data_IF_408764833018
#
_entry.id   IF_408764833018
#
_cell.length_a   1.000
_cell.length_b   1.000
_cell.length_c   1.000
_cell.angle_alpha   90.00
_cell.angle_beta   90.00
_cell.angle_gamma   90.00
#
_symmetry.space_group_name_H-M   'P 1'
#
loop_
_entity.id
_entity.type
_entity.pdbx_description
1 polymer ?
#
# COMPACT_ATOMS: atom_id res chain seq x y z
N UNK A 1 15.77 -23.36 -6.57
CA UNK A 1 15.03 -23.04 -5.77
C UNK A 1 13.87 -23.29 -6.21
N UNK A 2 12.84 -23.86 -5.77
CA UNK A 2 11.40 -23.94 -6.30
C UNK A 2 10.37 -22.37 -5.52
N UNK A 3 9.95 -22.33 -6.05
CA UNK A 3 8.57 -21.03 -5.95
C UNK A 3 7.38 -20.92 -5.10
N UNK A 4 7.89 -20.53 -3.99
CA UNK A 4 6.38 -21.15 -2.60
C UNK A 4 6.07 -19.17 -2.10
N UNK A 5 4.79 -19.29 -1.96
CA UNK A 5 3.86 -18.71 -1.48
C UNK A 5 3.41 -19.38 -0.08
N UNK A 6 3.45 -18.18 1.23
CA UNK A 6 2.93 -18.96 2.19
C UNK A 6 1.93 -17.90 2.81
N UNK A 7 1.03 -18.01 2.69
CA UNK A 7 -0.41 -16.74 3.63
C UNK A 7 -0.68 -17.58 4.81
N UNK A 8 -0.55 -16.38 5.65
CA UNK A 8 -1.50 -17.24 6.96
C UNK A 8 -2.27 -15.85 6.70
N UNK A 9 -4.32 -16.38 7.49
CA UNK A 9 -4.91 -15.79 7.93
C UNK A 9 -5.21 -15.51 9.57
N UNK A 10 -4.65 -14.43 10.49
CA UNK A 10 -4.99 -14.45 11.86
C UNK A 10 -5.64 -13.16 12.40
N UNK A 11 -5.13 -13.26 14.17
CA UNK A 11 -5.37 -11.97 14.38
C UNK A 11 -6.98 -11.34 14.59
N UNK A 12 -7.80 -11.83 14.57
CA UNK A 12 -9.01 -11.22 14.43
C UNK A 12 -9.22 -10.12 15.45
N UNK A 13 -9.80 -9.06 15.07
CA UNK A 13 -9.91 -7.87 15.80
C UNK A 13 -11.41 -7.03 15.59
N UNK A 14 -12.19 -6.72 16.41
CA UNK A 14 -13.09 -6.10 16.27
C UNK A 14 -12.48 -4.41 16.14
N UNK A 15 -13.04 -4.02 14.85
CA UNK A 15 -12.82 -2.16 14.89
C UNK A 15 -14.01 -1.80 15.23
N UNK A 16 -13.64 -0.58 15.28
CA UNK A 16 -14.84 0.49 15.52
C UNK A 16 -14.54 1.90 14.48
N UNK A 17 -15.90 1.41 13.60
CA UNK A 17 -15.77 2.45 12.65
C UNK A 17 -16.41 4.09 13.28
N UNK A 18 -17.75 3.25 13.90
CA UNK A 18 -18.38 4.12 14.86
C UNK A 18 -18.58 3.78 15.80
N UNK A 19 -20.07 4.89 16.67
CA UNK A 19 -20.57 4.16 17.83
C UNK A 19 -21.19 2.91 17.57
N UNK A 20 -21.78 2.38 16.34
CA UNK A 20 -22.66 1.83 15.83
C UNK A 20 -22.28 0.88 15.02
N UNK A 21 -21.09 1.14 14.19
CA UNK A 21 -20.71 0.42 13.81
C UNK A 21 -19.07 -0.27 13.77
N UNK A 22 -19.11 -1.65 14.13
CA UNK A 22 -18.12 -2.54 14.62
C UNK A 22 -18.09 -3.78 13.40
N UNK A 23 -17.12 -4.08 12.92
CA UNK A 23 -16.69 -5.09 12.21
C UNK A 23 -15.64 -5.93 12.86
N UNK A 24 -15.50 -7.42 12.26
CA UNK A 24 -14.46 -8.38 12.72
C UNK A 24 -13.32 -8.16 11.54
N UNK A 25 -12.01 -7.79 11.47
CA UNK A 25 -11.33 -8.03 10.20
C UNK A 25 -9.82 -8.96 10.95
N UNK A 26 -9.22 -9.38 9.92
CA UNK A 26 -8.47 -10.41 9.59
C UNK A 26 -7.43 -9.61 9.55
N UNK A 27 -5.70 -10.16 10.32
CA UNK A 27 -4.79 -9.68 9.77
C UNK A 27 -4.70 -11.06 8.71
N UNK A 28 -3.85 -10.71 7.43
CA UNK A 28 -3.34 -11.07 6.24
C UNK A 28 -2.36 -11.06 5.66
N UNK A 29 -1.34 -12.09 6.38
CA UNK A 29 0.49 -11.84 5.77
C UNK A 29 0.52 -12.72 5.13
N UNK A 30 1.62 -12.54 4.33
CA UNK A 30 2.23 -13.51 3.04
C UNK A 30 3.79 -12.82 3.44
N UNK A 31 4.11 -14.57 2.95
CA UNK A 31 5.67 -14.51 2.68
C UNK A 31 6.30 -15.34 1.38
N UNK A 32 6.99 -14.79 0.63
CA UNK A 32 6.74 -15.55 -0.96
C UNK A 32 8.20 -15.50 -1.67
N UNK A 33 9.07 -15.98 -2.49
CA UNK A 33 10.00 -15.97 -2.82
C UNK A 33 9.39 -15.58 -4.26
N UNK A 34 8.07 -15.60 -5.03
CA UNK A 34 7.71 -15.59 -6.15
C UNK A 34 7.74 -14.06 -6.78
N UNK A 35 8.26 -13.90 -7.79
CA UNK A 35 7.75 -12.54 -8.96
C UNK A 35 6.70 -12.62 -9.35
N UNK A 36 5.66 -13.30 -9.08
CA UNK A 36 4.56 -12.45 -9.17
C UNK A 36 4.12 -11.77 -8.38
N UNK A 37 4.63 -11.22 -7.29
CA UNK A 37 4.37 -10.53 -6.13
C UNK A 37 5.92 -9.49 -5.89
N UNK A 38 4.97 -7.88 -5.95
CA UNK A 38 6.05 -6.82 -5.54
C UNK A 38 6.52 -6.80 -4.53
N UNK A 39 6.00 -7.26 -3.73
CA UNK A 39 6.45 -7.29 -1.76
C UNK A 39 6.79 -8.47 -1.85
N UNK A 40 8.06 -9.04 -1.05
CA UNK A 40 8.27 -10.64 -0.52
C UNK A 40 7.49 -11.02 0.41
N UNK A 41 7.17 -9.96 1.75
CA UNK A 41 6.79 -9.50 2.54
C UNK A 41 5.36 -8.47 2.73
N UNK A 42 4.39 -8.99 3.28
CA UNK A 42 3.14 -7.81 3.28
C UNK A 42 2.75 -8.17 4.30
N UNK A 43 1.93 -7.77 5.31
CA UNK A 43 0.79 -8.10 6.53
C UNK A 43 -0.30 -6.78 5.57
N UNK A 44 -1.63 -7.44 5.87
CA UNK A 44 -2.68 -5.97 5.43
C UNK A 44 -3.77 -6.73 6.55
N UNK A 45 -4.70 -5.92 6.65
CA UNK A 45 -5.83 -5.82 7.33
C UNK A 45 -7.48 -6.14 6.15
N UNK A 46 -8.58 -7.05 6.69
CA UNK A 46 -9.16 -7.52 5.61
C UNK A 46 -10.50 -8.07 5.98
N UNK A 47 -11.90 -7.63 6.22
CA UNK A 47 -12.99 -8.00 6.56
C UNK A 47 -13.45 -8.97 5.87
N UNK A 48 -14.64 -9.77 6.24
CA UNK A 48 -14.90 -10.84 5.68
C UNK A 48 -15.70 -10.06 3.88
N UNK A 49 -16.60 -9.10 4.22
CA UNK A 49 -17.17 -8.41 3.01
C UNK A 49 -16.17 -8.61 1.50
N UNK A 50 -15.22 -7.94 2.28
CA UNK A 50 -14.05 -7.81 0.98
C UNK A 50 -13.51 -8.80 0.42
N UNK A 51 -13.56 -9.85 1.15
CA UNK A 51 -13.35 -11.14 0.42
C UNK A 51 -14.34 -11.50 -0.19
N UNK A 52 -15.38 -11.39 0.03
CA UNK A 52 -16.56 -11.80 -0.91
C UNK A 52 -16.56 -10.90 -1.84
N UNK A 53 -16.37 -9.61 -2.38
CA UNK A 53 -15.52 -8.61 -3.34
C UNK A 53 -14.76 -9.40 -4.13
N UNK A 54 -13.73 -9.41 -3.76
CA UNK A 54 -12.35 -10.27 -4.57
C UNK A 54 -12.92 -11.68 -4.84
N UNK A 55 -13.66 -12.42 -4.41
CA UNK A 55 -14.08 -13.57 -4.94
C UNK A 55 -14.75 -12.86 -6.38
N UNK A 56 -15.49 -12.34 -6.13
CA UNK A 56 -16.68 -11.75 -6.96
C UNK A 56 -15.79 -11.13 -8.50
N UNK A 57 -14.82 -10.52 -7.95
CA UNK A 57 -13.86 -9.92 -9.15
C UNK A 57 -13.29 -10.93 -10.05
N UNK A 58 -12.50 -11.69 -9.07
CA UNK A 58 -11.67 -12.81 -9.37
C UNK A 58 -12.76 -13.63 -10.60
N UNK A 59 -13.94 -13.98 -9.98
CA UNK A 59 -14.54 -14.99 -11.28
C UNK A 59 -15.46 -13.83 -12.09
N UNK A 60 -15.42 -12.98 -12.23
CA UNK A 60 -15.81 -11.85 -13.49
C UNK A 60 -14.24 -12.27 -14.47
N UNK A 61 -13.43 -11.75 -14.05
CA UNK A 61 -11.89 -11.74 -14.97
C UNK A 61 -11.56 -13.34 -15.17
N UNK A 62 -11.79 -14.40 -14.36
CA UNK A 62 -11.35 -15.43 -14.94
C UNK A 62 -12.32 -16.53 -15.12
N UNK A 63 -13.55 -17.00 -15.74
CA UNK A 63 -15.19 -16.95 -15.90
C UNK A 63 -14.57 -18.97 -15.57
N UNK A 64 -14.08 -19.27 -16.35
CA UNK A 64 -13.58 -20.67 -16.68
C UNK A 64 -13.09 -21.25 -15.50
N UNK A 65 -12.63 -20.41 -14.51
CA UNK A 65 -11.69 -21.14 -13.35
C UNK A 65 -12.60 -21.47 -12.46
N UNK A 66 -13.09 -22.45 -11.72
CA UNK A 66 -13.67 -22.88 -10.67
C UNK A 66 -12.88 -22.58 -9.43
N UNK A 67 -13.75 -21.29 -8.64
CA UNK A 67 -12.69 -20.64 -7.74
C UNK A 67 -13.36 -21.23 -6.47
N UNK A 68 -12.20 -21.39 -5.46
CA UNK A 68 -12.31 -21.73 -4.17
C UNK A 68 -13.69 -21.16 -3.61
N UNK A 69 -14.51 -21.95 -2.66
CA UNK A 69 -15.39 -20.83 -1.66
C UNK A 69 -14.91 -20.25 -0.78
N UNK A 70 -15.73 -19.61 -0.20
CA UNK A 70 -15.62 -18.81 1.09
C UNK A 70 -16.34 -19.50 2.11
N UNK A 71 -15.50 -19.38 3.30
CA UNK A 71 -16.46 -19.63 4.53
C UNK A 71 -18.01 -18.85 4.50
N UNK A 72 -18.89 -20.35 4.53
CA UNK A 72 -20.53 -19.60 4.67
C UNK A 72 -20.46 -18.43 5.14
N UNK A 73 -21.33 -17.37 4.92
CA UNK A 73 -22.42 -16.26 5.41
C UNK A 73 -23.26 -17.15 6.30
N UNK A 74 -22.52 -17.77 7.57
CA UNK A 74 -23.01 -18.15 8.57
C UNK A 74 -24.95 -17.24 9.04
N UNK A 75 -25.47 -17.48 8.82
CA UNK A 75 -26.92 -16.81 9.17
C UNK A 75 -26.55 -16.17 10.69
N UNK A 76 -26.24 -16.84 11.46
CA UNK A 76 -26.21 -16.42 12.95
C UNK A 76 -24.43 -16.30 12.99
N UNK A 77 -23.98 -15.68 11.98
CA UNK A 77 -22.39 -15.30 12.38
C UNK A 77 -22.35 -14.45 14.08
N UNK A 78 -21.24 -14.91 15.09
CA UNK A 78 -21.43 -14.13 15.84
C UNK A 78 -20.15 -13.19 15.91
N UNK A 79 -19.80 -12.58 16.06
CA UNK A 79 -18.50 -11.64 16.68
C UNK A 79 -17.57 -12.03 17.57
N UNK A 80 -18.63 -12.41 18.90
CA UNK A 80 -18.52 -12.55 20.23
C UNK A 80 -18.25 -14.02 20.52
N UNK A 81 -18.56 -14.93 19.34
CA UNK A 81 -18.40 -16.26 19.62
C UNK A 81 -16.91 -16.71 18.75
N UNK A 82 -15.98 -17.15 19.35
CA UNK A 82 -14.57 -17.49 19.05
C UNK A 82 -14.40 -18.75 18.43
N UNK A 83 -15.37 -19.66 18.24
CA UNK A 83 -15.97 -20.51 16.95
C UNK A 83 -16.19 -20.40 15.88
N UNK A 84 -17.09 -19.27 15.87
CA UNK A 84 -17.30 -18.62 14.50
C UNK A 84 -16.03 -18.18 14.32
N UNK A 85 -15.70 -17.25 15.17
CA UNK A 85 -14.51 -16.19 14.17
C UNK A 85 -13.34 -17.04 13.68
N UNK A 86 -13.19 -17.93 14.34
CA UNK A 86 -12.07 -18.92 14.15
C UNK A 86 -12.37 -20.02 12.81
N UNK A 87 -13.57 -20.70 13.31
CA UNK A 87 -13.99 -21.15 11.81
C UNK A 87 -13.73 -20.53 9.99
N UNK A 88 -14.22 -18.91 10.69
CA UNK A 88 -14.40 -17.80 9.50
C UNK A 88 -12.65 -17.65 9.06
N UNK A 89 -11.99 -17.33 9.96
CA UNK A 89 -10.51 -17.05 9.96
C UNK A 89 -9.53 -18.37 8.98
N UNK A 90 -10.09 -19.57 9.59
CA UNK A 90 -9.48 -20.89 8.49
C UNK A 90 -10.03 -21.03 6.80
N UNK A 91 -11.22 -20.40 7.09
CA UNK A 91 -11.91 -20.73 5.69
C UNK A 91 -11.03 -19.98 4.91
N UNK A 92 -11.42 -18.59 5.22
CA UNK A 92 -10.46 -17.64 4.62
C UNK A 92 -9.30 -17.88 4.05
N UNK A 93 -8.48 -18.36 5.10
CA UNK A 93 -6.62 -18.89 5.05
C UNK A 93 -6.79 -20.04 3.78
N UNK A 94 -7.74 -20.90 4.08
CA UNK A 94 -8.04 -22.08 2.83
C UNK A 94 -8.51 -21.29 1.78
N UNK A 95 -9.00 -20.26 1.49
CA UNK A 95 -9.92 -19.46 0.29
C UNK A 95 -8.10 -18.81 -0.57
N UNK A 96 -7.24 -18.21 0.31
CA UNK A 96 -6.55 -17.80 -0.18
C UNK A 96 -5.54 -18.94 -0.83
N UNK A 97 -5.10 -19.70 0.13
CA UNK A 97 -4.34 -20.47 -0.09
C UNK A 97 -4.48 -21.66 -1.30
N UNK A 98 -5.82 -21.74 -1.91
CA UNK A 98 -6.27 -22.57 -2.99
C UNK A 98 -6.22 -21.30 -4.41
N UNK A 99 -6.26 -20.20 -4.12
CA UNK A 99 -6.92 -19.10 -5.14
C UNK A 99 -4.95 -18.45 -5.55
N UNK A 100 -3.92 -18.76 -4.25
CA UNK A 100 -2.66 -18.66 -5.03
C UNK A 100 -2.09 -19.56 -5.26
N UNK A 101 -2.79 -20.67 -5.51
CA UNK A 101 -1.91 -21.86 -6.65
C UNK A 101 -2.65 -21.53 -7.93
N UNK A 102 -2.99 -20.69 -8.42
CA UNK A 102 -3.59 -20.66 -9.42
C UNK A 102 -2.82 -19.38 -10.35
N UNK A 103 -2.18 -19.77 -11.55
CA UNK A 103 -1.51 -18.87 -12.44
C UNK A 103 -2.20 -17.43 -12.30
N UNK A 104 -3.43 -17.93 -13.46
CA UNK A 104 -4.56 -17.37 -13.68
C UNK A 104 -4.80 -16.21 -12.76
N UNK A 105 -5.49 -16.67 -11.67
CA UNK A 105 -5.51 -15.72 -10.57
C UNK A 105 -4.66 -14.57 -9.87
N UNK A 106 -3.35 -15.51 -9.65
CA UNK A 106 -1.75 -14.48 -9.89
C UNK A 106 -1.81 -13.31 -10.65
N UNK A 107 -2.25 -13.56 -11.76
CA UNK A 107 -1.91 -11.92 -12.77
C UNK A 107 -3.24 -11.18 -12.62
N UNK A 108 -4.38 -11.27 -12.04
CA UNK A 108 -5.03 -10.16 -11.38
C UNK A 108 -4.16 -9.31 -10.90
N UNK A 109 -4.32 -7.50 -11.29
CA UNK A 109 -3.76 -6.56 -10.08
C UNK A 109 -4.73 -6.67 -8.95
N UNK A 110 -6.34 -6.97 -9.02
CA UNK A 110 -6.89 -6.64 -7.76
C UNK A 110 -6.52 -7.68 -6.55
N UNK A 111 -6.18 -8.72 -6.50
CA UNK A 111 -5.33 -9.83 -5.55
C UNK A 111 -4.29 -9.07 -5.15
N UNK A 112 -3.19 -8.72 -5.55
CA UNK A 112 -1.98 -7.94 -5.44
C UNK A 112 -2.42 -6.97 -4.53
N UNK A 113 -3.06 -5.81 -4.92
CA UNK A 113 -3.42 -4.34 -4.36
C UNK A 113 -4.17 -5.18 -2.93
N UNK A 114 -5.03 -6.55 -2.48
CA UNK A 114 -5.69 -6.81 -1.79
C UNK A 114 -5.04 -7.25 -0.52
N UNK A 115 -4.17 -7.94 -1.00
CA UNK A 115 -3.17 -8.49 -0.58
C UNK A 115 -1.48 -8.21 -0.25
N UNK A 116 -1.28 -6.58 -0.83
CA UNK A 116 -0.23 -6.19 -0.43
C UNK A 116 -0.79 -4.62 0.00
N UNK A 117 -1.47 -4.14 -0.44
CA UNK A 117 -1.77 -2.63 0.36
C UNK A 117 -3.35 -2.45 0.94
N UNK A 118 -3.45 -1.38 1.54
CA UNK A 118 -4.63 -0.92 2.11
C UNK A 118 -5.86 -0.44 2.16
N UNK A 119 -5.73 0.07 0.28
CA UNK A 119 -6.43 0.47 -0.52
C UNK A 119 -8.10 -0.22 -0.22
N UNK A 120 -9.32 0.58 -0.30
CA UNK A 120 -10.42 0.20 -0.26
C UNK A 120 -11.13 -0.66 -1.59
N UNK A 121 -11.75 -1.80 -1.47
CA UNK A 121 -12.41 -1.79 -3.26
C UNK A 121 -12.73 -1.35 -3.73
N UNK A 122 -13.07 -0.10 -3.38
CA UNK A 122 -13.41 1.13 -4.30
C UNK A 122 -12.21 1.49 -5.29
N UNK A 123 -11.06 2.13 -4.10
CA UNK A 123 -9.76 2.67 -4.77
C UNK A 123 -8.94 1.50 -5.40
N UNK A 124 -9.18 0.19 -4.82
CA UNK A 124 -8.59 -0.98 -5.77
C UNK A 124 -9.29 -0.95 -7.25
N UNK A 125 -10.42 -0.94 -7.79
CA UNK A 125 -11.32 -0.61 -8.81
C UNK A 125 -10.83 0.28 -10.29
N UNK A 126 -10.44 1.24 -9.50
CA UNK A 126 -10.06 3.04 -9.50
C UNK A 126 -8.90 3.17 -10.02
N UNK A 127 -8.17 2.15 -9.58
CA UNK A 127 -6.47 2.02 -9.84
C UNK A 127 -6.42 0.69 -10.57
N UNK A 128 -6.92 -0.46 -10.88
CA UNK A 128 -6.79 -0.97 -12.01
C UNK A 128 -7.43 -0.74 -13.11
N UNK A 129 -8.66 0.05 -12.97
CA UNK A 129 -9.11 1.29 -14.04
C UNK A 129 -8.63 2.08 -14.56
N UNK A 130 -7.32 2.21 -14.01
CA UNK A 130 -6.22 3.17 -14.61
C UNK A 130 -7.09 4.77 -14.30
N UNK A 131 -8.17 5.11 -12.90
CA UNK A 131 -9.09 6.31 -12.73
C UNK A 131 -7.97 6.71 -11.39
N UNK A 132 -6.74 6.30 -11.27
CA UNK A 132 -5.61 7.02 -9.53
C UNK A 132 -4.57 7.59 -10.48
N UNK A 133 -3.91 8.35 -9.54
CA UNK A 133 -2.81 9.31 -9.69
C UNK A 133 -1.56 7.88 -9.54
N UNK A 134 -1.77 6.95 -9.48
CA UNK A 134 -0.75 5.48 -8.76
C UNK A 134 -1.47 4.47 -9.05
N UNK A 135 -0.22 3.95 -10.03
CA UNK A 135 -0.30 2.58 -10.45
C UNK A 135 -0.28 1.77 -9.25
N UNK A 136 -0.51 0.19 -9.52
CA UNK A 136 -0.59 -0.73 -8.47
C UNK A 136 0.71 -0.97 -8.01
N UNK A 137 1.85 -0.96 -8.83
CA UNK A 137 3.38 -0.98 -7.62
C UNK A 137 3.57 0.36 -7.01
N UNK A 138 3.29 1.45 -7.60
CA UNK A 138 3.31 2.39 -6.74
C UNK A 138 2.41 2.92 -5.28
N UNK A 139 1.53 1.84 -5.71
CA UNK A 139 0.40 1.77 -4.60
C UNK A 139 1.16 1.02 -3.39
N UNK A 140 1.29 -0.16 -3.93
CA UNK A 140 2.19 -1.19 -3.09
C UNK A 140 3.52 -0.64 -2.05
N UNK A 141 4.26 0.00 -3.41
CA UNK A 141 4.97 0.21 -2.42
C UNK A 141 5.20 1.77 -1.64
N UNK A 142 3.94 2.29 -1.63
CA UNK A 142 3.89 3.58 -0.56
C UNK A 142 2.98 3.00 0.90
N UNK A 143 2.46 1.77 0.17
CA UNK A 143 2.00 0.86 1.49
C UNK A 143 3.12 0.45 2.03
N UNK A 144 4.19 -0.08 1.87
CA UNK A 144 5.41 -0.94 2.17
C UNK A 144 6.15 0.16 2.65
N UNK A 145 6.40 1.59 2.32
CA UNK A 145 7.04 2.04 3.49
C UNK A 145 6.20 2.79 4.62
N UNK A 146 5.29 3.19 4.38
CA UNK A 146 4.17 3.77 5.52
C UNK A 146 3.96 2.59 6.45
N UNK A 147 3.93 1.25 6.29
CA UNK A 147 3.79 0.37 7.16
C UNK A 147 5.66 -0.36 7.87
N UNK A 148 6.39 0.05 7.71
CA UNK A 148 7.50 0.31 8.12
C UNK A 148 7.54 1.30 8.96
N UNK A 149 7.29 0.15 10.55
CA UNK A 149 7.82 1.22 12.06
C UNK A 149 9.27 1.85 11.97
N UNK A 150 10.08 2.33 11.13
CA UNK A 150 10.96 3.13 11.08
C UNK A 150 11.14 3.86 10.47
N UNK A 151 11.06 5.05 10.93
CA UNK A 151 11.22 6.39 10.46
C UNK A 151 12.17 6.71 9.23
N UNK A 152 11.76 7.23 8.05
CA UNK A 152 12.56 8.12 6.84
C UNK A 152 13.07 8.85 7.67
N UNK A 153 14.77 8.38 8.08
CA UNK A 153 15.85 9.84 7.86
C UNK A 153 16.05 10.64 6.74
N UNK A 154 15.11 11.41 7.07
CA UNK A 154 15.47 12.55 5.74
C UNK A 154 16.59 12.93 5.29
N UNK A 155 16.90 12.39 4.14
CA UNK A 155 18.35 13.02 3.30
C UNK A 155 17.89 14.43 2.81
N UNK A 156 18.46 15.63 3.52
CA UNK A 156 18.43 16.59 3.60
C UNK A 156 19.42 16.63 2.05
N UNK A 157 18.55 16.90 0.70
CA UNK A 157 19.41 16.93 -0.19
C UNK A 157 20.14 18.82 0.12
N UNK A 158 21.67 18.59 0.56
CA UNK A 158 22.18 19.52 0.36
C UNK A 158 22.93 20.32 -1.13
N UNK A 159 21.55 21.62 -1.28
CA UNK A 159 21.48 21.65 -2.67
C UNK A 159 23.21 22.30 -2.60
N UNK A 160 24.03 21.83 -3.46
CA UNK A 160 25.76 22.53 -3.15
C UNK A 160 25.78 23.59 -3.88
N UNK A 161 25.24 24.62 -3.99
CA UNK A 161 25.63 25.91 -4.56
C UNK A 161 27.34 26.18 -4.64
N UNK A 162 28.08 25.52 -6.05
CA UNK A 162 29.38 26.12 -6.14
C UNK A 162 29.01 27.22 -6.80
N UNK A 163 29.15 28.62 -6.13
CA UNK A 163 29.62 29.86 -6.69
C UNK A 163 31.02 29.90 -6.86
N UNK A 164 31.37 29.60 -8.48
CA UNK A 164 32.30 29.65 -9.09
C UNK A 164 32.56 31.86 -9.14
N UNK A 165 33.77 32.05 -8.46
CA UNK A 165 34.21 33.01 -8.08
C UNK A 165 35.82 33.23 -7.80
N UNK A 166 36.43 33.20 -9.11
CA UNK A 166 37.92 33.43 -9.02
C UNK A 166 38.28 34.46 -8.67
N UNK A 167 39.00 34.45 -7.32
CA UNK A 167 39.89 35.85 -7.38
C UNK A 167 41.16 35.38 -7.02
N UNK A 168 41.42 36.65 -8.16
CA UNK A 168 43.13 36.84 -8.58
C UNK A 168 43.41 37.87 -7.98
N UNK A 169 45.16 37.72 -7.59
CA UNK A 169 45.93 38.56 -6.87
C UNK A 169 45.33 40.32 -7.35
N UNK A 170 45.72 41.26 -6.71
CA UNK A 170 46.45 42.72 -7.69
C UNK A 170 46.03 43.98 -5.98
N UNK A 171 46.79 44.63 -5.83
CA UNK A 171 47.29 45.46 -5.38
C UNK A 171 46.31 47.01 -5.41
N UNK A 172 46.62 47.97 -4.30
CA UNK A 172 46.17 49.38 -4.69
C UNK A 172 46.49 49.87 -5.93
N UNK A 173 45.49 50.68 -6.15
CA UNK A 173 45.94 52.47 -5.67
C UNK A 173 44.81 53.57 -6.58
N UNK A 174 44.32 54.72 -5.49
CA UNK A 174 44.42 56.29 -6.14
C UNK A 174 43.22 56.67 -6.76
N UNK A 175 42.82 57.49 -5.96
CA UNK A 175 42.25 59.36 -6.29
C UNK A 175 40.87 58.60 -7.35
N UNK A 176 40.03 59.97 -6.56
CA UNK A 176 39.62 61.07 -6.77
C UNK A 176 37.82 61.36 -6.74
N UNK A 177 37.65 62.32 -6.21
CA UNK A 177 36.27 63.10 -5.57
C UNK A 177 35.93 64.42 -6.72
N UNK A 178 34.76 64.88 -6.74
CA UNK A 178 33.39 65.04 -6.16
C UNK A 178 32.31 65.04 -7.13
N UNK A 179 31.01 65.07 -6.64
CA UNK A 179 30.38 66.07 -7.49
C UNK A 179 28.84 65.86 -6.35
N UNK A 180 28.68 66.82 -6.05
CA UNK A 180 27.51 67.28 -4.95
C UNK A 180 26.09 68.51 -6.06
N UNK A 181 24.66 67.51 -5.53
CA UNK A 181 24.10 69.13 -5.71
C UNK A 181 22.41 68.13 -4.87
N UNK A 182 22.35 69.29 -3.93
CA UNK A 182 21.15 69.76 -3.16
C UNK A 182 19.83 69.65 -4.16
N UNK A 183 18.45 69.01 -4.02
CA UNK A 183 17.53 70.25 -3.62
C UNK A 183 16.21 69.49 -3.21
N UNK A 184 15.72 69.72 -2.18
CA UNK A 184 14.62 70.20 -1.55
C UNK A 184 13.54 69.96 -1.85
N UNK A 185 12.13 69.78 -0.81
CA UNK A 185 11.02 69.93 -0.98
C UNK A 185 9.90 70.74 -2.44
N UNK A 186 8.97 70.48 -2.03
CA UNK A 186 7.40 70.59 -2.20
C UNK A 186 6.73 69.56 -1.83
#
# INVERSE_FOLDING_TARGET
MKEVISVWVRDPKIQKEDFWHSYIDYEICIHTNSMCFTLKTSCVRRRFREFVWLRQRLKSNAVLVALPELPSKTPFFNASNVQHVDQRRQGLQEFLEKVLQNTVLLSDSRLHLFLQSQLSPEDIEACVSGQTKYSVAEAISKFASSNRRFPEEKEEKKINYCESSSSGLGHSSDSSIPHACATSMS
#
